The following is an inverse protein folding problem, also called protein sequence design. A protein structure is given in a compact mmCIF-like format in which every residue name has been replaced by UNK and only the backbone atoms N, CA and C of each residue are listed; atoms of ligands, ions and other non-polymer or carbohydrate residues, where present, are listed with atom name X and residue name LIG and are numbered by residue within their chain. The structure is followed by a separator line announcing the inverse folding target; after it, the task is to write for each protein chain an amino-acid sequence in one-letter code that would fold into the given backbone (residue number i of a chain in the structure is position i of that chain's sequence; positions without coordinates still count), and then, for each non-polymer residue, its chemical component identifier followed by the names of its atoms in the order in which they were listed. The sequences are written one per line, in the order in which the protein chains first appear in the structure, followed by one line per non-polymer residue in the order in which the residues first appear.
data_IF_943716633145
#
_entry.id   IF_943716633145
#
_cell.length_a   1.000
_cell.length_b   1.000
_cell.length_c   1.000
_cell.angle_alpha   90.00
_cell.angle_beta   90.00
_cell.angle_gamma   90.00
#
_symmetry.space_group_name_H-M   'P 1'
#
loop_
_entity.id
_entity.type
_entity.pdbx_description
1 polymer ?
#
# COMPACT_ATOMS: atom_id res chain seq x y z
N UNK A 1 -16.03 13.11 -6.54
CA UNK A 1 -16.04 12.84 -5.23
C UNK A 1 -17.87 13.79 -4.74
N UNK A 2 -18.47 14.90 -5.59
CA UNK A 2 -19.36 15.23 -4.93
C UNK A 2 -20.63 14.52 -4.60
N UNK A 3 -20.88 13.83 -5.96
CA UNK A 3 -22.05 12.49 -5.59
C UNK A 3 -22.01 11.13 -3.91
N UNK A 4 -20.53 10.85 -3.86
CA UNK A 4 -20.62 10.35 -2.85
C UNK A 4 -21.27 11.12 -1.54
N UNK A 5 -20.61 12.20 -1.02
CA UNK A 5 -20.68 13.09 -0.52
C UNK A 5 -22.10 13.40 -0.58
N UNK A 6 -22.76 13.82 -1.52
CA UNK A 6 -24.14 13.90 -1.29
C UNK A 6 -25.10 12.56 -0.89
N UNK A 7 -24.38 11.53 -0.87
CA UNK A 7 -24.80 10.16 -0.95
C UNK A 7 -24.96 10.22 1.08
N UNK A 8 -23.69 10.57 1.56
CA UNK A 8 -23.29 10.80 3.07
C UNK A 8 -24.42 11.18 3.80
N UNK A 9 -24.74 12.73 2.86
CA UNK A 9 -25.72 13.35 3.86
C UNK A 9 -27.15 13.17 3.27
N UNK A 10 -27.78 12.06 2.43
CA UNK A 10 -29.01 11.60 2.35
C UNK A 10 -28.93 10.71 3.65
N UNK A 11 -28.22 9.75 4.41
CA UNK A 11 -28.58 9.23 5.33
C UNK A 11 -27.93 9.58 6.65
N UNK A 12 -28.53 10.12 7.43
CA UNK A 12 -28.14 10.65 9.29
C UNK A 12 -27.45 9.89 9.74
N UNK A 13 -27.29 8.76 9.91
CA UNK A 13 -26.40 7.18 10.44
C UNK A 13 -24.79 7.73 9.49
N UNK A 14 -24.74 8.30 8.35
CA UNK A 14 -23.39 8.49 7.79
C UNK A 14 -23.00 9.92 7.67
N UNK A 15 -23.61 11.06 7.78
CA UNK A 15 -23.93 12.62 7.90
C UNK A 15 -21.91 12.60 8.63
N UNK A 16 -22.19 11.76 9.54
CA UNK A 16 -20.21 12.35 10.49
C UNK A 16 -19.27 12.08 9.59
N UNK A 17 -19.48 10.82 8.44
CA UNK A 17 -18.14 10.86 8.26
C UNK A 17 -18.08 11.78 6.72
N UNK A 18 -18.82 12.82 6.43
CA UNK A 18 -18.68 14.01 5.64
C UNK A 18 -17.49 14.50 5.54
N UNK A 19 -17.66 14.71 6.77
CA UNK A 19 -16.10 15.89 7.20
C UNK A 19 -15.01 15.30 6.09
N UNK A 20 -14.86 13.96 6.89
CA UNK A 20 -13.54 13.11 6.38
C UNK A 20 -13.36 13.00 5.01
N UNK A 21 -14.13 12.98 4.12
CA UNK A 21 -14.39 12.69 2.53
C UNK A 21 -14.46 14.38 1.65
N UNK A 22 -15.05 15.12 2.48
CA UNK A 22 -15.13 16.38 2.00
C UNK A 22 -13.24 17.18 1.58
N UNK A 23 -12.63 16.68 2.57
CA UNK A 23 -11.45 17.02 2.81
C UNK A 23 -10.44 16.35 1.72
N UNK A 24 -11.16 15.43 1.45
CA UNK A 24 -10.36 14.40 0.21
C UNK A 24 -11.01 14.82 -1.32
N UNK A 25 -11.83 15.54 -1.03
CA UNK A 25 -12.49 16.20 -2.62
C UNK A 25 -11.74 16.45 -4.14
N UNK A 26 -10.99 17.70 -3.20
CA UNK A 26 -10.47 18.89 -3.97
C UNK A 26 -9.51 18.34 -4.58
N UNK A 27 -8.43 17.37 -4.35
CA UNK A 27 -6.83 17.18 -4.47
C UNK A 27 -6.66 15.54 -4.39
N UNK A 28 -7.49 14.71 -3.69
CA UNK A 28 -7.06 13.75 -3.75
C UNK A 28 -6.44 12.21 -5.18
N UNK A 29 -7.78 12.54 -5.86
CA UNK A 29 -7.43 12.44 -7.47
C UNK A 29 -6.29 12.68 -8.16
N UNK A 30 -5.50 13.93 -7.70
CA UNK A 30 -4.44 14.35 -8.63
C UNK A 30 -3.33 13.80 -7.69
N UNK A 31 -3.03 13.88 -6.25
CA UNK A 31 -2.12 13.60 -5.53
C UNK A 31 -1.98 11.82 -5.78
N UNK A 32 -3.26 11.33 -5.68
CA UNK A 32 -3.04 9.95 -6.07
C UNK A 32 -1.83 9.45 -7.72
N UNK A 33 -2.71 10.57 -8.78
CA UNK A 33 -2.28 10.36 -10.40
C UNK A 33 -0.60 10.70 -10.20
N UNK A 34 -0.31 11.83 -9.37
CA UNK A 34 1.27 12.30 -9.15
C UNK A 34 2.31 11.11 -8.45
N UNK A 35 1.47 10.13 -7.52
CA UNK A 35 2.12 9.39 -6.98
C UNK A 35 2.05 8.09 -8.00
N UNK A 36 1.51 7.68 -8.65
CA UNK A 36 1.08 6.46 -9.48
C UNK A 36 1.95 6.81 -10.86
N UNK A 37 2.23 8.09 -11.58
CA UNK A 37 3.34 8.81 -11.93
C UNK A 37 4.56 8.95 -11.90
N UNK A 38 4.46 8.89 -10.60
CA UNK A 38 6.25 9.60 -9.75
C UNK A 38 7.24 9.00 -10.66
N UNK A 39 7.47 7.54 -11.14
CA UNK A 39 8.21 6.83 -11.50
C UNK A 39 8.51 7.40 -12.94
N UNK A 40 7.45 7.37 -13.84
CA UNK A 40 7.52 8.26 -15.33
C UNK A 40 7.67 9.58 -15.60
N UNK A 41 6.95 10.38 -14.49
CA UNK A 41 6.58 12.15 -14.94
C UNK A 41 7.59 12.44 -14.11
N UNK A 42 7.87 12.15 -12.84
CA UNK A 42 8.53 12.84 -11.61
C UNK A 42 10.09 11.70 -11.05
N UNK A 43 10.72 11.38 -11.60
CA UNK A 43 11.29 9.91 -10.85
C UNK A 43 11.98 10.98 -9.59
N UNK A 44 11.81 10.41 -8.52
CA UNK A 44 13.12 10.86 -7.49
C UNK A 44 14.36 10.10 -7.66
N UNK A 45 15.78 10.95 -7.32
CA UNK A 45 16.94 10.35 -7.28
C UNK A 45 17.09 9.07 -6.31
N UNK A 46 16.28 9.20 -5.01
CA UNK A 46 16.43 8.32 -3.93
C UNK A 46 14.86 7.64 -3.81
N UNK A 47 13.99 7.94 -5.05
CA UNK A 47 12.78 6.82 -4.88
C UNK A 47 13.22 5.65 -5.10
N UNK A 48 12.61 4.91 -4.17
CA UNK A 48 12.69 3.40 -4.33
C UNK A 48 11.51 2.59 -4.99
N UNK A 49 11.09 2.31 -6.29
CA UNK A 49 9.72 2.01 -6.96
C UNK A 49 10.15 0.64 -7.45
N UNK A 50 8.65 -0.18 -7.17
CA UNK A 50 8.92 -1.62 -7.45
C UNK A 50 7.27 -1.83 -8.45
N UNK A 51 7.11 -2.87 -9.18
CA UNK A 51 5.79 -3.18 -9.53
C UNK A 51 5.67 -3.24 -8.84
N UNK A 52 4.41 -2.87 -8.98
CA UNK A 52 2.84 -2.98 -7.94
C UNK A 52 1.97 -3.33 -7.55
N UNK A 53 1.31 -4.41 -7.47
CA UNK A 53 0.31 -4.69 -7.89
C UNK A 53 -0.67 -4.03 -7.90
N UNK A 54 -1.36 -2.94 -7.76
CA UNK A 54 -1.87 -2.04 -7.58
C UNK A 54 -4.09 -2.15 -7.37
N UNK A 55 -3.97 -3.10 -7.12
CA UNK A 55 -5.12 -3.89 -6.20
C UNK A 55 -4.97 -5.17 -5.33
N UNK A 56 -4.04 -4.71 -4.19
CA UNK A 56 -3.67 -5.79 -3.62
C UNK A 56 -4.30 -5.93 -2.60
N UNK A 57 -5.51 -6.79 -2.60
CA UNK A 57 -6.58 -6.88 -1.73
C UNK A 57 -6.88 -8.95 -1.80
N UNK A 58 -7.40 -9.32 -0.41
CA UNK A 58 -7.37 -10.33 -0.14
C UNK A 58 -8.62 -11.41 -1.50
N UNK A 59 -9.26 -10.88 -1.66
CA UNK A 59 -10.25 -11.34 -2.97
C UNK A 59 -9.23 -11.61 -4.09
N UNK A 60 -8.07 -10.83 -4.74
CA UNK A 60 -7.11 -10.98 -5.82
C UNK A 60 -5.85 -11.88 -5.06
N UNK A 61 -6.37 -12.83 -4.33
CA UNK A 61 -5.22 -13.94 -3.74
C UNK A 61 -5.88 -15.24 -3.75
N UNK A 62 -5.05 -16.54 -4.22
CA UNK A 62 -4.99 -17.78 -4.22
C UNK A 62 -4.62 -18.27 -2.61
N UNK A 63 -4.72 -19.11 -1.93
CA UNK A 63 -4.40 -19.55 -0.61
C UNK A 63 -4.27 -21.14 -1.38
N UNK A 64 -3.36 -21.67 -1.05
CA UNK A 64 -3.07 -22.95 -1.28
C UNK A 64 -2.38 -23.14 0.26
N UNK A 65 -3.61 -24.19 1.02
CA UNK A 65 -3.59 -25.14 1.95
C UNK A 65 -3.23 -26.37 2.05
N UNK A 66 -2.52 -26.92 2.69
CA UNK A 66 -2.12 -27.99 3.24
C UNK A 66 -3.05 -28.90 3.96
N UNK A 67 -2.85 -30.74 3.91
CA UNK A 67 -3.84 -31.18 4.75
C UNK A 67 -4.19 -30.60 5.89
N UNK A 68 -3.22 -29.90 6.57
CA UNK A 68 -3.19 -30.06 8.09
C UNK A 68 -3.90 -28.28 8.41
N UNK A 69 -4.52 -27.78 7.41
CA UNK A 69 -4.79 -26.52 7.25
C UNK A 69 -3.62 -25.78 7.24
N UNK A 70 -2.68 -25.88 7.43
CA UNK A 70 -1.68 -24.90 7.24
C UNK A 70 -1.52 -24.49 5.49
N UNK A 71 -0.62 -23.04 5.75
CA UNK A 71 -0.54 -22.13 4.44
C UNK A 71 0.80 -22.41 3.73
N UNK A 72 0.53 -22.78 2.76
CA UNK A 72 1.15 -23.61 1.65
C UNK A 72 2.31 -22.63 0.86
N UNK A 73 1.09 -21.80 0.11
CA UNK A 73 1.54 -20.92 -1.05
C UNK A 73 0.64 -19.99 -1.12
N UNK A 74 0.74 -18.86 -1.69
CA UNK A 74 0.08 -17.92 -2.28
C UNK A 74 0.30 -17.25 -3.49
N UNK A 75 -1.06 -16.89 -4.59
CA UNK A 75 -0.86 -16.89 -5.82
C UNK A 75 -1.43 -15.55 -5.91
N UNK A 76 -0.94 -14.44 -6.39
CA UNK A 76 -2.08 -12.97 -6.33
C UNK A 76 -2.31 -13.11 -7.90
N UNK A 77 -3.37 -12.78 -8.40
CA UNK A 77 -4.14 -12.67 -9.49
C UNK A 77 -4.60 -11.38 -9.70
N UNK A 78 -5.10 -10.80 -11.06
CA UNK A 78 -5.68 -9.90 -11.41
C UNK A 78 -5.01 -8.44 -11.46
N UNK A 79 -3.45 -8.96 -12.48
CA UNK A 79 -2.52 -7.58 -12.49
C UNK A 79 -3.40 -6.59 -13.55
N UNK A 80 -4.36 -6.17 -13.34
CA UNK A 80 -5.17 -4.83 -14.57
C UNK A 80 -4.77 -3.77 -14.29
N UNK A 81 -3.85 -3.43 -12.64
CA UNK A 81 -3.87 -2.11 -12.48
C UNK A 81 -2.40 -2.09 -11.88
N UNK A 82 -1.38 -3.29 -12.19
CA UNK A 82 -0.47 -3.53 -11.70
C UNK A 82 0.37 -1.82 -12.43
N UNK A 83 1.47 -0.93 -11.59
CA UNK A 83 2.33 -0.02 -12.05
C UNK A 83 3.36 0.19 -11.22
N UNK A 84 4.58 0.82 -11.77
CA UNK A 84 5.59 0.92 -11.20
C UNK A 84 5.53 2.09 -10.53
N UNK A 85 5.94 1.72 -9.20
CA UNK A 85 5.18 3.15 -8.41
C UNK A 85 6.18 2.91 -7.03
N UNK A 86 5.67 4.17 -6.15
CA UNK A 86 6.73 3.75 -4.96
C UNK A 86 6.61 2.65 -4.05
N UNK A 87 7.73 1.85 -3.98
CA UNK A 87 7.46 0.57 -2.85
C UNK A 87 6.55 0.37 -1.45
N UNK A 88 6.05 1.65 -0.89
CA UNK A 88 5.46 1.93 -0.04
C UNK A 88 3.46 1.64 -0.43
N UNK A 89 3.70 1.75 -2.00
CA UNK A 89 1.98 2.02 -2.03
C UNK A 89 1.14 0.21 -1.80
N UNK A 90 1.94 -0.92 -1.97
CA UNK A 90 0.51 -1.73 -1.92
C UNK A 90 1.49 -2.25 -0.55
N UNK A 91 2.25 -2.10 -0.27
CA UNK A 91 2.59 -2.19 1.61
C UNK A 91 1.66 -1.69 2.69
N UNK A 92 1.28 -0.30 2.29
CA UNK A 92 0.87 0.73 3.22
C UNK A 92 -1.04 0.35 2.45
N UNK A 93 -1.37 0.23 1.94
CA UNK A 93 -2.49 -0.56 1.32
C UNK A 93 -2.93 -1.90 2.05
N UNK A 94 -1.89 -2.73 2.04
CA UNK A 94 -2.15 -4.20 2.46
C UNK A 94 -2.13 -4.05 4.42
N UNK A 95 -1.15 -3.10 5.20
CA UNK A 95 -1.11 -2.76 6.47
C UNK A 95 -2.34 -2.15 7.16
N UNK A 96 -3.51 -0.99 5.50
CA UNK A 96 -4.74 -0.63 6.52
C UNK A 96 -6.14 -1.83 5.82
N UNK A 97 -5.84 -2.23 4.83
CA UNK A 97 -6.77 -3.01 4.44
C UNK A 97 -6.56 -4.31 4.90
N UNK A 98 -5.84 -5.38 5.23
CA UNK A 98 -5.47 -6.20 5.62
C UNK A 98 -5.72 -6.84 6.82
N UNK A 99 -4.77 -5.74 7.55
CA UNK A 99 -4.56 -6.16 9.19
C UNK A 99 -5.03 -5.27 10.03
N UNK A 100 -5.63 -6.43 11.36
CA UNK A 100 -6.81 -5.40 12.06
C UNK A 100 -6.27 -4.39 12.64
N UNK A 101 -7.09 -3.80 13.18
CA UNK A 101 -7.11 -2.37 13.66
C UNK A 101 -6.13 -2.39 15.16
N UNK A 102 -6.25 -3.62 15.74
CA UNK A 102 -5.17 -4.03 17.10
C UNK A 102 -4.35 -4.14 16.54
N UNK A 103 -4.15 -5.10 15.51
CA UNK A 103 -2.72 -5.42 15.49
C UNK A 103 -1.65 -4.73 14.78
N UNK A 104 -2.63 -3.52 13.78
CA UNK A 104 -1.92 -2.36 13.37
C UNK A 104 -0.98 -1.79 14.00
N UNK A 105 -1.95 -1.50 15.21
CA UNK A 105 -1.49 -0.62 16.36
C UNK A 105 -0.42 -1.04 17.05
N UNK A 106 -0.46 -2.11 17.20
CA UNK A 106 0.59 -2.86 18.67
C UNK A 106 2.17 -3.47 17.51
N UNK A 107 1.72 -3.59 16.65
CA UNK A 107 2.60 -4.30 14.67
C UNK A 107 3.11 -3.21 13.74
N UNK A 108 2.68 -2.00 14.23
CA UNK A 108 2.73 -1.51 12.77
C UNK A 108 4.50 -1.49 12.06
N UNK A 109 5.04 -1.33 13.47
CA UNK A 109 6.46 -0.68 13.11
C UNK A 109 7.16 -2.20 12.30
N UNK A 110 7.46 -3.33 13.54
CA UNK A 110 7.41 -4.87 13.53
C UNK A 110 6.96 -5.45 11.93
N UNK A 111 5.41 -4.98 11.29
CA UNK A 111 5.34 -4.97 10.37
C UNK A 111 5.93 -4.86 9.13
N UNK A 112 6.36 -3.45 9.15
CA UNK A 112 7.07 -2.77 7.55
C UNK A 112 8.72 -3.10 8.01
N UNK A 113 9.26 -3.60 9.31
CA UNK A 113 10.21 -4.03 9.36
C UNK A 113 10.47 -5.53 8.41
N UNK A 114 9.81 -6.14 8.95
CA UNK A 114 9.32 -7.78 8.12
C UNK A 114 9.52 -7.13 7.06
N UNK A 115 8.74 -6.77 6.05
CA UNK A 115 8.07 -6.16 4.48
C UNK A 115 10.01 -6.15 4.15
N UNK A 116 10.27 -5.09 5.14
CA UNK A 116 11.59 -4.72 4.34
C UNK A 116 12.78 -5.74 4.38
N UNK A 117 12.29 -6.71 5.45
CA UNK A 117 13.86 -7.79 5.65
C UNK A 117 13.40 -8.98 4.74
N UNK A 118 12.21 -8.88 4.18
CA UNK A 118 12.10 -10.32 3.63
C UNK A 118 12.43 -9.68 2.09
N UNK A 119 11.91 -8.36 1.77
CA UNK A 119 12.20 -7.77 0.17
C UNK A 119 13.84 -7.86 -0.18
N UNK A 120 14.83 -7.65 0.90
CA UNK A 120 16.13 -7.79 1.00
C UNK A 120 16.51 -9.09 0.78
N UNK A 121 15.96 -10.21 1.42
CA UNK A 121 16.26 -11.75 1.25
C UNK A 121 16.02 -11.55 0.27
N UNK A 122 14.83 -11.54 -0.62
CA UNK A 122 14.64 -11.82 -1.97
C UNK A 122 15.22 -11.42 -2.52
N UNK A 123 15.90 -10.36 -2.45
CA UNK A 123 17.26 -9.46 -3.74
C UNK A 123 18.45 -10.41 -3.58
N UNK A 124 18.61 -10.96 -2.69
CA UNK A 124 20.17 -11.49 -1.66
C UNK A 124 19.97 -13.05 -2.81
N UNK A 125 18.82 -13.40 -2.13
CA UNK A 125 18.48 -14.85 -2.97
C UNK A 125 18.32 -15.30 -4.09
N UNK A 126 18.17 -13.87 -4.76
CA UNK A 126 18.41 -13.91 -6.83
C UNK A 126 19.13 -13.17 -7.28
N UNK A 127 20.58 -13.02 -6.52
CA UNK A 127 21.99 -12.99 -6.48
C UNK A 127 22.16 -11.32 -7.66
N UNK A 128 21.04 -10.65 -6.83
CA UNK A 128 21.05 -9.09 -7.26
C UNK A 128 21.93 -8.12 -7.08
N UNK A 129 22.92 -7.43 -7.99
CA UNK A 129 24.05 -6.89 -7.80
C UNK A 129 23.95 -5.15 -7.50
N UNK A 130 22.68 -4.74 -7.88
CA UNK A 130 22.12 -3.44 -7.72
C UNK A 130 22.33 -3.12 -6.24
N UNK A 131 22.09 -1.54 -6.11
CA UNK A 131 22.11 -1.18 -4.86
C UNK A 131 20.90 -1.41 -4.12
N UNK A 132 20.36 -1.52 -3.09
CA UNK A 132 19.80 -2.26 -2.48
C UNK A 132 19.05 -1.10 -1.11
N UNK A 133 17.78 -1.14 -0.80
CA UNK A 133 16.94 -0.18 0.00
C UNK A 133 17.76 -0.36 1.38
N UNK A 134 18.13 1.29 1.85
CA UNK A 134 18.59 0.86 2.88
C UNK A 134 17.48 1.07 4.17
N UNK A 135 17.48 0.99 5.08
CA UNK A 135 16.08 1.64 6.55
C UNK A 135 15.80 2.94 6.37
N UNK A 136 16.59 3.38 6.71
CA UNK A 136 16.62 5.19 6.78
C UNK A 136 15.82 5.34 5.51
N UNK A 137 16.74 5.60 4.73
CA UNK A 137 15.51 6.11 3.30
C UNK A 137 14.29 5.72 3.02
N UNK A 138 14.02 4.18 3.49
CA UNK A 138 13.12 3.75 3.49
C UNK A 138 11.80 4.21 4.33
N UNK A 139 11.93 4.16 5.82
CA UNK A 139 11.02 5.18 6.28
C UNK A 139 10.46 5.93 6.39
N UNK A 140 11.81 7.15 5.14
CA UNK A 140 11.28 8.72 4.83
C UNK A 140 9.79 8.28 3.84
N UNK A 141 10.36 7.54 3.09
CA UNK A 141 9.54 6.91 2.00
C UNK A 141 8.31 6.79 2.62
N UNK A 142 7.82 5.60 3.84
CA UNK A 142 6.98 5.31 4.15
C UNK A 142 5.69 6.55 5.10
N UNK A 143 6.85 7.03 5.57
CA UNK A 143 6.61 8.35 6.32
C UNK A 143 5.38 9.68 5.59
N UNK A 144 6.85 9.44 4.15
CA UNK A 144 6.57 10.56 3.10
C UNK A 144 4.94 10.34 2.33
N UNK A 145 4.44 8.96 2.16
CA UNK A 145 3.44 8.08 1.91
C UNK A 145 2.49 7.84 2.23
N UNK A 146 2.35 7.51 3.85
CA UNK A 146 1.58 7.50 4.79
C UNK A 146 0.72 8.74 4.50
N UNK A 147 -0.36 8.46 4.12
CA UNK A 147 -2.00 9.46 4.14
C UNK A 147 -2.56 9.21 5.77
N UNK A 148 -2.68 8.54 6.19
CA UNK A 148 -2.90 8.26 7.76
C UNK A 148 -2.22 8.52 8.87
N UNK A 149 -1.10 9.08 8.46
CA UNK A 149 -0.45 9.75 10.24
C UNK A 149 -0.66 11.16 9.98
N UNK A 150 -1.18 12.11 8.81
CA UNK A 150 -1.33 13.26 8.67
C UNK A 150 -3.13 13.85 9.20
#
# INVERSE_FOLDING_TARGET
MKKFLDFLEEFPELRKYKPYFEKMENDYIDRVGIVMQEYCRNRKPNGYYVICHGDFYLKNMMFKQGEDGSLKDVMLLDYQVSNICPITMDLLYAVYMLIGIEDRHNNYKELIKYYLAEFLATFQNIGYKGELPNSVEFWQQVTQNNCYVR
#
